data_IF_396219364609
#
_entry.id   IF_396219364609
#
_cell.length_a   1.000
_cell.length_b   1.000
_cell.length_c   1.000
_cell.angle_alpha   90.00
_cell.angle_beta   90.00
_cell.angle_gamma   90.00
#
_symmetry.space_group_name_H-M   'P 1'
#
loop_
_entity.id
_entity.type
_entity.pdbx_description
1 polymer ?
#
# COMPACT_ATOMS: atom_id res chain seq x y z
N UNK A 1 0.43 28.82 7.44
CA UNK A 1 -0.51 28.15 6.22
C UNK A 1 -0.19 29.43 5.41
N UNK A 2 0.42 28.61 4.37
CA UNK A 2 0.32 30.18 3.00
C UNK A 2 -0.63 30.45 2.27
N UNK A 3 -2.05 29.51 2.14
CA UNK A 3 -3.23 29.75 1.46
C UNK A 3 -4.34 30.22 2.58
N UNK A 4 -5.29 31.53 1.47
CA UNK A 4 -6.32 32.02 2.87
C UNK A 4 -7.67 31.51 3.08
N UNK A 5 -7.54 29.97 1.99
CA UNK A 5 -8.60 28.79 1.74
C UNK A 5 -8.42 27.80 2.34
N UNK A 6 -7.80 27.54 2.97
CA UNK A 6 -7.20 26.37 3.43
C UNK A 6 -7.86 26.10 5.22
N UNK A 7 -8.31 25.16 5.49
CA UNK A 7 -8.50 25.33 7.19
C UNK A 7 -8.28 24.45 8.11
N UNK A 8 -7.40 24.85 9.14
CA UNK A 8 -7.05 23.86 9.70
C UNK A 8 -7.60 22.76 10.27
N UNK A 9 -6.64 21.91 10.77
CA UNK A 9 -7.11 20.48 11.79
C UNK A 9 -7.65 21.04 13.10
N UNK A 10 -9.43 21.11 13.23
CA UNK A 10 -10.06 21.33 14.54
C UNK A 10 -10.81 20.25 14.76
N UNK A 11 -10.51 19.27 16.03
CA UNK A 11 -11.44 18.02 16.34
C UNK A 11 -12.24 18.49 17.62
N UNK A 12 -13.30 18.34 16.95
CA UNK A 12 -14.80 18.45 17.41
C UNK A 12 -15.39 17.04 18.88
N UNK A 13 -14.78 16.08 18.11
CA UNK A 13 -14.79 14.94 19.36
C UNK A 13 -13.84 15.04 20.64
N UNK A 14 -14.08 14.91 21.90
CA UNK A 14 -13.54 14.56 22.80
C UNK A 14 -12.07 13.63 22.85
N UNK A 15 -12.06 12.94 22.38
CA UNK A 15 -11.04 11.76 22.05
C UNK A 15 -10.34 12.14 21.02
N UNK A 16 -10.69 12.80 20.40
CA UNK A 16 -9.74 13.47 19.21
C UNK A 16 -9.11 14.60 19.88
N UNK A 17 -9.41 15.76 20.78
CA UNK A 17 -9.06 16.66 20.99
C UNK A 17 -7.66 16.02 22.32
N UNK A 18 -8.67 15.10 23.05
CA UNK A 18 -7.51 14.43 23.98
C UNK A 18 -6.16 13.81 22.62
N UNK A 19 -6.29 13.23 21.84
CA UNK A 19 -5.28 12.81 21.59
C UNK A 19 -4.67 13.53 20.48
N UNK A 20 -4.97 14.34 19.91
CA UNK A 20 -4.09 15.64 19.80
C UNK A 20 -3.32 16.55 20.23
N UNK A 21 -3.82 16.65 21.52
CA UNK A 21 -3.28 16.90 22.37
C UNK A 21 -1.34 16.54 22.93
N UNK A 22 -2.13 14.98 22.84
CA UNK A 22 -0.56 14.11 23.45
C UNK A 22 -0.20 13.77 22.68
N UNK A 23 -0.79 13.59 21.28
CA UNK A 23 0.09 13.09 20.39
C UNK A 23 -0.57 12.93 18.79
N UNK A 24 -0.20 14.66 18.07
CA UNK A 24 -0.83 15.12 17.25
C UNK A 24 -0.99 14.37 15.72
N UNK A 25 -1.16 12.97 16.01
CA UNK A 25 -1.00 11.96 15.09
C UNK A 25 -2.42 12.43 13.65
N UNK A 26 -3.70 13.10 14.29
CA UNK A 26 -4.71 12.42 13.17
C UNK A 26 -4.76 14.14 12.48
N UNK A 27 -4.04 15.37 13.38
CA UNK A 27 -3.57 16.76 12.57
C UNK A 27 -1.98 15.89 11.55
N UNK A 28 -1.75 15.27 11.83
CA UNK A 28 -0.25 14.78 11.23
C UNK A 28 -0.62 14.30 9.54
N UNK A 29 -1.87 13.41 9.80
CA UNK A 29 -2.20 12.86 8.98
C UNK A 29 -3.17 13.62 7.83
N UNK A 30 -4.03 14.49 8.72
CA UNK A 30 -4.70 15.63 8.00
C UNK A 30 -3.88 16.51 7.14
N UNK A 31 -2.87 17.04 7.67
CA UNK A 31 -1.69 17.70 6.85
C UNK A 31 -1.37 17.23 5.90
N UNK A 32 -0.60 15.58 5.88
CA UNK A 32 0.28 15.13 5.12
C UNK A 32 -0.49 14.55 3.51
N UNK A 33 -1.66 14.08 4.35
CA UNK A 33 -2.70 13.17 2.86
C UNK A 33 -3.54 13.58 2.71
N UNK A 34 -4.65 14.08 3.88
CA UNK A 34 -5.56 14.75 3.96
C UNK A 34 -5.99 15.53 3.38
N UNK A 35 -7.18 16.27 3.61
CA UNK A 35 -7.70 17.53 3.07
C UNK A 35 -6.92 18.78 3.39
N UNK A 36 -5.92 18.84 4.35
CA UNK A 36 -5.09 19.55 4.42
C UNK A 36 -3.96 19.73 3.43
N UNK A 37 -3.95 18.71 2.45
CA UNK A 37 -2.45 18.36 1.76
C UNK A 37 -2.99 19.64 0.18
N UNK A 38 -2.89 20.34 -0.17
CA UNK A 38 -3.09 21.21 -0.84
C UNK A 38 -2.72 20.71 -2.40
N UNK A 39 -3.64 19.92 -3.48
CA UNK A 39 -3.21 19.56 -4.81
C UNK A 39 -3.76 20.21 -5.67
N UNK A 40 -2.93 20.33 -7.08
CA UNK A 40 -3.16 20.71 -8.22
C UNK A 40 -4.50 20.27 -8.81
N UNK A 41 -5.82 21.34 -9.04
CA UNK A 41 -6.39 20.75 -9.81
C UNK A 41 -6.32 20.12 -11.37
N UNK A 42 -5.37 20.04 -11.93
CA UNK A 42 -5.53 19.59 -13.51
C UNK A 42 -3.94 18.47 -13.38
N UNK A 43 -4.28 17.73 -12.36
CA UNK A 43 -3.75 16.19 -12.15
C UNK A 43 -4.38 15.37 -12.76
N UNK A 44 -3.56 14.43 -14.07
CA UNK A 44 -4.30 13.64 -15.26
C UNK A 44 -4.19 11.99 -13.92
N UNK A 45 -4.77 10.90 -15.09
CA UNK A 45 -4.66 9.80 -14.21
C UNK A 45 -3.68 8.93 -14.35
N UNK A 46 -2.33 9.82 -14.65
CA UNK A 46 -0.59 9.23 -14.99
C UNK A 46 -0.34 9.13 -13.22
N UNK A 47 -0.83 10.84 -12.08
CA UNK A 47 -0.44 10.42 -11.27
C UNK A 47 -0.77 9.82 -10.06
N UNK A 48 -1.94 8.55 -10.24
CA UNK A 48 -2.51 7.40 -10.05
C UNK A 48 -1.28 6.32 -9.61
N UNK A 49 -0.56 6.61 -10.35
CA UNK A 49 0.54 4.88 -10.47
C UNK A 49 1.41 5.25 -8.93
N UNK A 50 1.54 6.41 -8.77
CA UNK A 50 2.32 6.73 -7.16
C UNK A 50 1.26 5.88 -5.98
N UNK A 51 0.19 5.86 -5.90
CA UNK A 51 -0.55 5.03 -4.69
C UNK A 51 -0.69 3.72 -5.33
N UNK A 52 -0.62 3.54 -6.72
CA UNK A 52 -1.06 2.02 -7.35
C UNK A 52 0.32 1.04 -7.19
N UNK A 53 1.69 1.80 -7.12
CA UNK A 53 2.76 1.11 -6.38
C UNK A 53 2.71 0.47 -5.17
N UNK A 54 2.07 1.43 -4.24
CA UNK A 54 1.81 1.22 -2.77
C UNK A 54 0.78 0.16 -2.78
N UNK A 55 -0.36 0.00 -3.45
CA UNK A 55 -1.18 -0.91 -3.09
C UNK A 55 -0.56 -2.41 -3.73
N UNK A 56 0.18 -2.09 -4.90
CA UNK A 56 1.31 -3.77 -5.16
C UNK A 56 2.21 -4.00 -4.39
N UNK A 57 2.95 -3.10 -3.42
CA UNK A 57 3.56 -3.50 -2.44
C UNK A 57 2.89 -3.94 -1.16
N UNK A 58 1.42 -3.53 -0.72
CA UNK A 58 0.99 -4.10 0.42
C UNK A 58 0.38 -5.46 -0.12
N UNK A 59 0.19 -5.73 -1.06
CA UNK A 59 -0.33 -6.80 -2.00
C UNK A 59 1.01 -8.01 -1.75
N UNK A 60 1.84 -7.91 -1.79
CA UNK A 60 3.29 -8.41 -2.40
C UNK A 60 3.54 -9.08 -0.88
N UNK A 61 3.63 -7.60 0.15
CA UNK A 61 4.06 -7.94 1.65
C UNK A 61 3.15 -9.18 2.28
N UNK A 62 1.45 -8.84 2.39
CA UNK A 62 0.15 -9.71 2.72
C UNK A 62 0.33 -11.05 2.10
N UNK A 63 0.86 -11.17 0.91
CA UNK A 63 0.65 -12.39 -0.40
C UNK A 63 1.94 -13.02 0.68
N UNK A 64 3.28 -12.04 0.61
CA UNK A 64 4.06 -12.99 0.92
C UNK A 64 4.51 -13.58 2.12
N UNK A 65 4.14 -13.00 3.11
CA UNK A 65 4.11 -13.20 4.34
C UNK A 65 3.45 -14.48 4.20
N UNK A 66 2.05 -14.90 4.16
CA UNK A 66 1.33 -16.16 4.24
C UNK A 66 1.90 -17.06 3.36
N UNK A 67 2.80 -16.98 1.93
CA UNK A 67 3.32 -18.04 1.45
C UNK A 67 4.60 -17.95 2.08
N UNK A 68 5.51 -17.27 2.88
CA UNK A 68 6.69 -17.80 4.13
C UNK A 68 6.36 -18.91 4.68
N UNK A 69 4.76 -18.72 5.43
CA UNK A 69 4.24 -19.53 6.30
C UNK A 69 4.18 -20.87 5.86
N UNK A 70 4.35 -21.35 5.25
CA UNK A 70 3.85 -22.83 4.17
C UNK A 70 5.42 -23.04 3.05
N UNK A 71 6.03 -22.24 2.47
CA UNK A 71 7.39 -22.60 1.98
C UNK A 71 8.39 -23.07 3.13
N UNK A 72 9.02 -23.85 2.38
CA UNK A 72 10.46 -24.21 2.84
C UNK A 72 11.55 -23.75 2.36
N UNK A 73 12.87 -23.15 2.64
CA UNK A 73 13.20 -22.65 2.04
C UNK A 73 14.84 -23.53 1.97
N UNK A 74 14.79 -24.89 1.45
CA UNK A 74 15.46 -25.64 1.48
C UNK A 74 15.35 -26.60 0.18
N UNK A 75 16.75 -26.85 -0.54
CA UNK A 75 16.89 -27.50 -2.26
C UNK A 75 15.49 -28.65 -2.07
N UNK A 76 15.49 -29.68 -1.34
CA UNK A 76 15.03 -31.04 -1.21
C UNK A 76 14.15 -30.72 -1.10
N UNK A 77 13.27 -29.57 -0.74
CA UNK A 77 12.52 -29.70 -0.45
C UNK A 77 10.83 -28.45 -0.94
N UNK A 78 11.89 -27.32 -1.50
CA UNK A 78 11.24 -25.77 -1.74
C UNK A 78 10.13 -26.17 -2.84
N UNK A 79 10.23 -27.04 -3.71
CA UNK A 79 9.34 -27.31 -4.91
C UNK A 79 8.04 -28.26 -4.28
N UNK A 80 8.43 -28.90 -3.65
CA UNK A 80 7.43 -29.83 -2.65
C UNK A 80 6.29 -29.03 -2.10
N UNK A 81 6.90 -28.12 -1.07
CA UNK A 81 6.41 -26.65 -0.57
C UNK A 81 5.81 -25.84 -1.72
N UNK A 82 6.26 -25.85 -2.52
CA UNK A 82 5.23 -24.81 -3.38
C UNK A 82 4.11 -25.67 -3.90
N UNK A 83 4.32 -26.74 -4.60
CA UNK A 83 2.96 -27.54 -5.02
C UNK A 83 2.06 -28.02 -3.83
N UNK A 84 2.02 -28.17 -2.77
CA UNK A 84 1.14 -28.35 -1.18
C UNK A 84 0.65 -26.65 -0.85
N UNK A 85 1.34 -25.97 -1.24
CA UNK A 85 0.72 -24.06 -1.30
C UNK A 85 -0.28 -24.13 -2.56
N UNK A 86 -0.34 -24.96 -3.73
CA UNK A 86 -1.50 -24.86 -4.58
C UNK A 86 -2.18 -25.97 -4.24
N UNK A 87 -2.30 -26.83 -3.69
CA UNK A 87 -2.90 -27.91 -3.84
C UNK A 87 -3.45 -28.51 -2.57
N UNK A 88 -2.95 -27.59 -1.31
CA UNK A 88 -3.71 -28.24 0.19
C UNK A 88 -4.03 -26.78 1.16
N UNK A 89 -3.01 -25.86 0.71
CA UNK A 89 -3.23 -25.11 1.47
C UNK A 89 -4.66 -23.68 0.68
N UNK A 90 -5.25 -23.52 2.29
CA UNK A 90 -6.62 -23.14 1.27
C UNK A 90 -6.53 -22.08 0.72
N UNK A 91 -7.34 -21.69 -0.21
CA UNK A 91 -7.14 -20.71 -1.58
C UNK A 91 -5.12 -20.07 -1.88
N UNK A 92 -4.51 -21.07 -1.44
CA UNK A 92 -2.87 -21.37 -1.62
C UNK A 92 -2.70 -20.78 -3.16
N UNK A 93 -3.62 -21.89 -3.92
CA UNK A 93 -3.64 -21.45 -5.51
C UNK A 93 -3.51 -19.56 -5.94
N UNK A 94 -4.65 -19.46 -5.37
CA UNK A 94 -5.44 -17.70 -5.50
C UNK A 94 -3.98 -16.61 -5.26
N UNK A 95 -3.79 -16.97 -3.48
CA UNK A 95 -2.72 -16.42 -3.16
C UNK A 95 -1.40 -16.62 -4.00
N UNK A 96 -0.88 -18.06 -4.60
CA UNK A 96 0.69 -17.90 -5.36
C UNK A 96 0.72 -17.03 -6.20
N UNK A 97 -0.73 -17.18 -7.22
CA UNK A 97 -0.57 -16.41 -8.55
C UNK A 97 -1.05 -15.22 -8.13
N UNK A 98 -1.41 -14.46 -6.85
CA UNK A 98 -1.48 -12.99 -6.76
C UNK A 98 0.12 -12.72 -6.39
N UNK A 99 0.62 -13.61 -5.31
CA UNK A 99 1.75 -12.81 -4.87
C UNK A 99 2.61 -12.70 -6.41
N UNK A 100 2.79 -13.77 -7.51
CA UNK A 100 3.62 -13.97 -8.84
C UNK A 100 3.36 -13.18 -9.68
N UNK A 101 2.00 -12.92 -10.43
CA UNK A 101 1.27 -11.92 -11.21
C UNK A 101 1.23 -10.60 -10.46
N UNK A 102 1.29 -10.17 -9.10
CA UNK A 102 1.47 -9.01 -7.87
C UNK A 102 3.13 -8.25 -8.40
N UNK A 103 4.04 -9.08 -8.63
CA UNK A 103 5.10 -8.73 -9.16
C UNK A 103 5.33 -7.92 -10.37
N UNK A 104 5.02 -8.75 -11.45
CA UNK A 104 4.67 -8.40 -13.26
C UNK A 104 3.76 -7.20 -12.62
N UNK A 105 2.99 -6.95 -12.20
CA UNK A 105 1.98 -5.04 -12.27
C UNK A 105 2.79 -4.45 -11.61
N UNK A 106 3.56 -5.03 -10.08
CA UNK A 106 4.29 -3.73 -9.74
C UNK A 106 5.01 -3.49 -11.00
N UNK A 107 5.91 -4.25 -11.36
CA UNK A 107 7.02 -3.41 -12.39
C UNK A 107 6.39 -2.69 -13.14
N UNK A 108 4.99 -2.87 -13.89
CA UNK A 108 4.27 -2.29 -14.76
C UNK A 108 4.66 -0.99 -14.35
N UNK A 109 3.36 -0.90 -13.01
CA UNK A 109 3.03 0.48 -12.17
C UNK A 109 4.63 1.25 -11.97
N UNK A 110 5.58 0.64 -11.18
CA UNK A 110 6.38 1.31 -11.34
C UNK A 110 7.69 2.55 -12.49
N UNK A 111 7.21 1.33 -13.59
CA UNK A 111 7.89 2.01 -15.10
C UNK A 111 6.97 3.14 -15.24
N UNK A 112 5.64 2.95 -15.53
CA UNK A 112 4.52 4.12 -15.71
C UNK A 112 4.90 5.46 -14.71
N UNK A 113 5.00 4.85 -13.87
CA UNK A 113 5.33 6.32 -12.58
C UNK A 113 6.50 6.71 -12.52
N UNK A 114 7.77 6.19 -13.19
CA UNK A 114 9.32 6.61 -13.25
C UNK A 114 8.78 7.54 -14.82
N UNK A 115 8.42 6.73 -15.86
CA UNK A 115 8.10 8.06 -17.52
C UNK A 115 7.56 8.90 -17.16
N UNK A 116 6.69 8.69 -16.08
CA UNK A 116 5.64 9.81 -16.08
C UNK A 116 6.31 11.46 -15.40
N UNK A 117 7.57 10.81 -14.75
CA UNK A 117 8.13 12.25 -13.92
C UNK A 117 9.45 12.46 -15.06
N UNK A 118 9.60 12.04 -16.16
CA UNK A 118 10.76 12.11 -16.76
C UNK A 118 9.91 13.25 -18.38
#
# INVERSE_FOLDING_TARGET
MSFPWANEYKPNHPLMQWLDEKLPLPRFVYNAVGAGYPVPRNLNYFWNFGVLSGVALMIQIVTGIVLGMHYAANELVAFGTTEHIMRDVNAGWMIRYAHANGASFFFIVVYLHIFRGL
#
